data_IF_203916442453
#
_entry.id   IF_203916442453
#
_cell.length_a   1.000
_cell.length_b   1.000
_cell.length_c   1.000
_cell.angle_alpha   90.00
_cell.angle_beta   90.00
_cell.angle_gamma   90.00
#
_symmetry.space_group_name_H-M   'P 1'
#
loop_
_entity.id
_entity.type
_entity.pdbx_description
1 polymer ?
#
# COMPACT_ATOMS: atom_id res chain seq x y z
N UNK A 1 14.56 -25.52 -64.22
CA UNK A 1 14.59 -25.21 -62.89
C UNK A 1 13.28 -25.31 -62.27
N UNK A 2 13.51 -26.08 -61.50
CA UNK A 2 12.49 -27.46 -61.14
C UNK A 2 11.22 -26.49 -60.34
N UNK A 3 10.16 -26.46 -60.90
CA UNK A 3 8.78 -26.26 -60.84
C UNK A 3 8.02 -27.35 -59.86
N UNK A 4 9.04 -28.41 -59.86
CA UNK A 4 8.26 -29.81 -59.02
C UNK A 4 8.97 -29.69 -57.94
N UNK A 5 10.13 -29.36 -57.42
CA UNK A 5 10.91 -28.43 -56.47
C UNK A 5 10.37 -27.51 -55.46
N UNK A 6 9.65 -26.77 -56.39
CA UNK A 6 8.82 -25.49 -55.31
C UNK A 6 7.56 -26.14 -55.22
N UNK A 7 6.78 -27.03 -55.68
CA UNK A 7 5.66 -27.54 -55.53
C UNK A 7 5.23 -28.15 -53.98
N UNK A 8 6.92 -29.40 -54.10
CA UNK A 8 7.30 -30.04 -52.65
C UNK A 8 7.52 -29.40 -51.81
N UNK A 9 8.19 -28.57 -51.65
CA UNK A 9 8.54 -27.56 -50.83
C UNK A 9 7.13 -26.74 -50.23
N UNK A 10 6.19 -26.29 -51.24
CA UNK A 10 4.94 -25.45 -50.82
C UNK A 10 4.57 -26.25 -49.96
N UNK A 11 3.98 -27.46 -50.48
CA UNK A 11 3.04 -28.42 -49.83
C UNK A 11 4.04 -29.03 -48.31
N UNK A 12 5.33 -29.36 -48.39
CA UNK A 12 6.00 -29.55 -47.04
C UNK A 12 5.56 -28.28 -46.06
N UNK A 13 5.69 -27.21 -46.37
CA UNK A 13 5.48 -26.03 -45.42
C UNK A 13 3.91 -25.57 -45.18
N UNK A 14 3.17 -26.26 -46.39
CA UNK A 14 1.46 -26.01 -46.03
C UNK A 14 1.16 -26.79 -44.87
N UNK A 15 1.76 -28.52 -44.96
CA UNK A 15 1.30 -29.50 -44.32
C UNK A 15 2.02 -28.54 -42.24
N UNK A 16 3.44 -28.34 -42.20
CA UNK A 16 4.07 -28.11 -41.33
C UNK A 16 2.88 -27.05 -40.32
N UNK A 17 2.73 -25.91 -41.46
CA UNK A 17 1.73 -24.81 -40.85
C UNK A 17 0.09 -25.39 -40.19
N UNK A 18 -0.38 -25.72 -41.11
CA UNK A 18 -1.78 -27.09 -40.91
C UNK A 18 -1.35 -27.92 -38.73
N UNK A 19 -0.31 -28.28 -38.86
CA UNK A 19 0.15 -29.20 -37.78
C UNK A 19 0.51 -27.75 -36.79
N UNK A 20 0.76 -27.13 -37.02
CA UNK A 20 1.23 -25.83 -35.92
C UNK A 20 0.48 -24.86 -35.66
N UNK A 21 -0.55 -24.83 -36.62
CA UNK A 21 -1.48 -24.23 -36.48
C UNK A 21 -2.48 -24.33 -35.07
N UNK A 22 -2.80 -26.08 -34.72
CA UNK A 22 -3.51 -26.03 -33.51
C UNK A 22 -2.89 -25.83 -32.31
N UNK A 23 -1.34 -25.82 -32.21
CA UNK A 23 -0.29 -25.74 -31.22
C UNK A 23 -0.37 -24.31 -30.79
N UNK A 24 -0.31 -23.27 -31.53
CA UNK A 24 -0.54 -22.16 -31.71
C UNK A 24 -1.68 -21.46 -31.14
N UNK A 25 -2.72 -22.43 -32.03
CA UNK A 25 -4.07 -21.79 -30.88
C UNK A 25 -4.30 -22.09 -29.81
N UNK A 26 -3.95 -23.16 -29.16
CA UNK A 26 -3.97 -24.08 -27.96
C UNK A 26 -3.23 -22.71 -27.17
N UNK A 27 -1.90 -22.23 -27.64
CA UNK A 27 -0.95 -21.52 -26.60
C UNK A 27 -1.86 -20.48 -26.42
N UNK A 28 -2.33 -19.96 -27.10
CA UNK A 28 -2.96 -18.25 -27.63
C UNK A 28 -3.88 -18.73 -26.25
N UNK A 29 -4.73 -19.45 -26.21
CA UNK A 29 -5.83 -19.78 -25.18
C UNK A 29 -5.28 -20.05 -23.25
N UNK A 30 -4.16 -20.56 -23.74
CA UNK A 30 -3.03 -20.96 -22.46
C UNK A 30 -2.73 -19.45 -21.69
N UNK A 31 -2.43 -18.62 -22.91
CA UNK A 31 -1.68 -17.42 -22.41
C UNK A 31 -3.06 -16.40 -22.13
N UNK A 32 -3.80 -16.37 -22.62
CA UNK A 32 -4.89 -15.45 -22.15
C UNK A 32 -5.80 -15.94 -20.90
N UNK A 33 -5.86 -17.17 -20.66
CA UNK A 33 -6.17 -18.10 -19.26
C UNK A 33 -5.10 -17.72 -18.40
N UNK A 34 -4.09 -17.76 -17.93
CA UNK A 34 -3.34 -17.27 -17.36
C UNK A 34 -3.15 -16.23 -16.95
N UNK A 35 -3.42 -14.84 -18.16
CA UNK A 35 -3.23 -13.79 -17.92
C UNK A 35 -4.40 -13.59 -16.94
N UNK A 36 -5.56 -14.00 -17.43
CA UNK A 36 -6.66 -13.50 -16.70
C UNK A 36 -6.53 -13.95 -15.34
N UNK A 37 -6.06 -15.21 -14.44
CA UNK A 37 -5.93 -15.74 -13.40
C UNK A 37 -4.87 -15.07 -12.99
N UNK A 38 -3.55 -14.44 -13.85
CA UNK A 38 -2.70 -13.46 -12.89
C UNK A 38 -3.21 -12.30 -12.39
N UNK A 39 -4.65 -11.49 -13.08
CA UNK A 39 -5.10 -10.37 -12.88
C UNK A 39 -5.55 -10.36 -11.54
N UNK A 40 -6.61 -11.97 -11.39
CA UNK A 40 -7.27 -11.95 -10.40
C UNK A 40 -6.57 -12.22 -9.25
N UNK A 41 -5.37 -12.84 -9.79
CA UNK A 41 -4.18 -13.42 -8.07
C UNK A 41 -3.87 -11.56 -7.76
N UNK A 42 -3.44 -11.09 -8.64
CA UNK A 42 -3.20 -9.48 -8.02
C UNK A 42 -3.94 -8.96 -7.67
N UNK A 43 -5.20 -8.78 -7.45
CA UNK A 43 -6.48 -8.10 -6.81
C UNK A 43 -6.56 -8.84 -5.58
N UNK A 44 -6.41 -10.13 -5.96
CA UNK A 44 -6.49 -10.72 -4.72
C UNK A 44 -5.57 -10.25 -3.34
N UNK A 45 -4.19 -10.06 -4.09
CA UNK A 45 -2.76 -9.94 -3.10
C UNK A 45 -3.09 -8.16 -2.99
N UNK A 46 -3.31 -7.67 -3.78
CA UNK A 46 -3.53 -5.69 -3.28
C UNK A 46 -4.70 -6.23 -2.07
N UNK A 47 -5.93 -7.15 -2.23
CA UNK A 47 -7.37 -6.55 -0.97
C UNK A 47 -6.42 -7.51 -0.08
N UNK A 48 -5.67 -8.36 -0.04
CA UNK A 48 -5.59 -8.79 1.08
C UNK A 48 -4.60 -8.18 1.69
N UNK A 49 -2.91 -7.37 1.21
CA UNK A 49 -2.13 -6.45 1.50
C UNK A 49 -3.17 -5.40 2.08
N UNK A 50 -4.00 -5.15 1.24
CA UNK A 50 -4.80 -3.90 1.78
C UNK A 50 -5.51 -3.56 3.46
N UNK A 51 -6.15 -5.19 3.58
CA UNK A 51 -7.13 -5.50 4.78
C UNK A 51 -5.97 -5.79 5.79
N UNK A 52 -4.65 -6.05 5.48
CA UNK A 52 -3.30 -6.00 6.28
C UNK A 52 -2.66 -5.06 7.20
N UNK A 53 -3.21 -3.70 6.43
CA UNK A 53 -2.22 -2.66 6.36
C UNK A 53 -3.81 -1.49 7.10
N UNK A 54 -4.79 -2.41 6.81
CA UNK A 54 -6.02 -1.49 6.71
C UNK A 54 -5.50 -0.50 8.51
N UNK A 55 -5.54 -1.59 9.52
CA UNK A 55 -5.54 -1.24 10.90
C UNK A 55 -4.34 -0.51 11.55
N UNK A 56 -3.18 -0.18 10.39
CA UNK A 56 -2.11 0.49 10.63
C UNK A 56 -2.26 2.39 10.93
N UNK A 57 -2.17 2.89 11.10
CA UNK A 57 -1.59 4.81 11.10
C UNK A 57 0.08 4.55 10.92
N UNK A 58 0.34 5.80 10.50
CA UNK A 58 1.58 6.48 10.15
C UNK A 58 1.71 8.00 10.58
N UNK A 59 2.28 7.62 11.86
CA UNK A 59 2.85 9.04 12.66
C UNK A 59 4.26 9.60 11.84
N UNK A 60 3.90 10.81 11.98
CA UNK A 60 4.54 11.79 11.18
C UNK A 60 5.44 12.94 11.86
N UNK A 61 7.00 13.83 12.07
CA UNK A 61 7.08 14.73 12.55
C UNK A 61 7.17 14.12 14.11
N UNK A 62 7.61 13.20 15.08
CA UNK A 62 7.81 12.37 16.48
C UNK A 62 9.08 12.70 16.00
N UNK A 63 9.67 13.56 17.40
CA UNK A 63 11.71 13.45 17.61
C UNK A 63 12.42 12.01 17.28
N UNK A 64 13.48 11.53 16.81
CA UNK A 64 13.62 10.28 16.60
C UNK A 64 14.66 10.14 18.38
N UNK A 65 14.18 9.31 18.64
CA UNK A 65 14.64 8.66 20.13
C UNK A 65 13.39 8.62 21.36
N UNK A 66 12.34 9.42 21.44
CA UNK A 66 11.34 9.72 22.12
C UNK A 66 10.72 8.54 22.73
N UNK A 67 10.85 7.16 21.58
CA UNK A 67 10.40 6.00 22.00
C UNK A 67 10.80 5.11 23.25
N UNK A 68 11.72 6.05 23.27
CA UNK A 68 13.02 4.79 24.43
C UNK A 68 12.83 3.49 23.77
N UNK A 69 12.49 2.16 25.25
CA UNK A 69 12.93 1.38 24.75
C UNK A 69 11.61 0.48 24.08
N UNK A 70 10.23 0.99 24.87
CA UNK A 70 9.01 0.58 23.97
C UNK A 70 8.14 1.56 23.49
N UNK A 71 8.36 1.57 22.05
CA UNK A 71 7.32 2.37 21.04
C UNK A 71 5.90 2.39 21.13
N UNK A 72 6.00 1.27 21.84
CA UNK A 72 3.96 0.81 21.82
C UNK A 72 3.62 1.50 23.10
N UNK A 73 4.20 1.69 24.50
CA UNK A 73 3.81 2.22 25.38
C UNK A 73 3.78 3.85 25.75
N UNK A 74 4.49 3.83 24.99
CA UNK A 74 4.98 5.95 24.20
C UNK A 74 4.06 5.89 23.64
N UNK A 75 3.68 5.75 22.71
CA UNK A 75 2.66 5.93 21.69
C UNK A 75 1.15 5.47 22.31
N UNK A 76 0.72 4.54 23.33
CA UNK A 76 -0.49 4.65 23.56
C UNK A 76 -0.72 5.44 24.52
N UNK A 77 0.48 5.98 25.65
CA UNK A 77 0.27 6.93 26.66
C UNK A 77 0.31 8.74 25.63
N UNK A 78 1.37 8.26 24.94
CA UNK A 78 0.63 10.29 24.08
C UNK A 78 -0.59 10.02 23.54
N UNK A 79 -0.99 9.04 22.45
CA UNK A 79 -2.28 8.67 22.39
C UNK A 79 -3.79 9.06 22.89
N UNK A 80 -3.37 8.94 24.86
CA UNK A 80 -4.26 9.21 25.54
C UNK A 80 -4.29 10.41 25.97
N UNK A 81 -3.09 11.20 25.66
CA UNK A 81 -2.82 12.59 26.34
C UNK A 81 -3.08 13.68 24.77
N UNK A 82 -4.13 13.31 24.00
CA UNK A 82 -4.14 14.17 22.50
C UNK A 82 -5.29 13.96 22.32
N UNK A 83 -6.07 12.49 22.46
CA UNK A 83 -7.54 12.25 22.48
C UNK A 83 -7.96 12.33 23.97
N UNK A 84 -9.58 13.08 24.09
CA UNK A 84 -9.89 13.04 25.84
C UNK A 84 -10.42 11.73 26.62
N UNK A 85 -9.58 11.41 27.44
CA UNK A 85 -9.35 10.07 28.13
C UNK A 85 -10.64 8.98 28.11
N UNK A 86 -11.64 10.07 28.09
CA UNK A 86 -13.02 9.39 28.58
C UNK A 86 -13.67 9.01 27.07
N UNK A 87 -12.91 8.18 26.04
CA UNK A 87 -13.28 7.95 24.66
C UNK A 87 -12.83 6.33 24.61
N UNK A 88 -11.97 6.47 25.67
CA UNK A 88 -10.45 5.26 25.10
C UNK A 88 -9.85 3.89 25.50
N UNK A 89 -10.23 3.71 25.94
CA UNK A 89 -9.94 2.16 27.27
C UNK A 89 -9.24 1.20 26.55
N UNK A 90 -10.48 0.93 25.63
CA UNK A 90 -9.81 -0.05 24.67
C UNK A 90 -9.43 0.13 22.98
N UNK A 91 -9.87 1.41 22.87
CA UNK A 91 -9.13 2.11 21.44
C UNK A 91 -7.91 2.79 21.21
N UNK A 92 -7.04 2.74 22.80
CA UNK A 92 -5.46 3.16 22.22
C UNK A 92 -4.60 1.97 22.38
N UNK A 93 -5.35 1.17 23.01
CA UNK A 93 -4.44 -0.46 22.51
C UNK A 93 -3.82 -0.58 21.00
N UNK A 94 -2.34 -0.68 21.06
CA UNK A 94 -1.71 -1.24 20.26
C UNK A 94 -1.30 -3.08 20.02
N UNK A 95 -0.99 -3.06 18.65
CA UNK A 95 -0.32 -4.08 18.50
C UNK A 95 1.21 -4.86 18.26
N UNK A 96 2.12 -3.62 17.98
CA UNK A 96 3.13 -3.11 17.72
C UNK A 96 3.16 -1.67 17.02
N UNK A 97 4.43 -1.15 17.43
CA UNK A 97 4.78 0.08 16.86
C UNK A 97 6.72 0.60 16.23
N UNK A 98 7.19 0.66 15.34
CA UNK A 98 8.13 0.62 14.92
C UNK A 98 8.16 2.30 13.83
N UNK A 99 9.92 2.35 13.81
CA UNK A 99 9.81 3.66 12.72
C UNK A 99 10.16 3.03 11.00
N UNK A 100 9.81 3.46 10.15
CA UNK A 100 9.87 3.24 8.78
C UNK A 100 10.84 4.40 8.06
N UNK A 101 11.46 3.87 7.37
CA UNK A 101 12.53 2.76 6.79
C UNK A 101 13.68 2.54 8.58
N UNK A 102 13.62 1.35 8.59
CA UNK A 102 14.01 0.73 9.71
C UNK A 102 15.45 1.14 10.13
N UNK A 103 16.19 1.30 8.95
CA UNK A 103 17.91 2.26 9.05
C UNK A 103 17.56 3.59 9.35
N UNK A 104 18.50 4.21 10.15
CA UNK A 104 18.65 5.85 10.29
C UNK A 104 18.77 6.41 9.32
N UNK A 105 17.99 7.56 9.06
CA UNK A 105 18.42 8.26 7.45
C UNK A 105 19.83 9.33 8.63
N UNK A 106 20.51 9.73 7.53
CA UNK A 106 21.43 10.93 7.47
C UNK A 106 21.10 12.09 8.70
N UNK A 107 21.87 12.59 9.30
CA UNK A 107 21.88 13.92 10.35
C UNK A 107 21.16 14.92 9.15
N UNK A 108 20.46 15.44 9.74
CA UNK A 108 19.69 16.79 9.38
C UNK A 108 18.79 16.07 8.34
N UNK A 109 18.24 15.23 7.97
CA UNK A 109 16.83 14.74 7.89
C UNK A 109 15.89 14.63 8.43
N UNK A 110 14.37 14.83 7.88
CA UNK A 110 12.87 14.78 8.59
C UNK A 110 13.36 13.15 9.62
N UNK A 111 12.47 13.54 10.47
CA UNK A 111 12.08 12.17 11.49
C UNK A 111 11.60 11.28 11.04
N UNK A 112 11.86 10.16 10.93
CA UNK A 112 11.17 8.74 10.48
C UNK A 112 9.83 8.87 10.74
N UNK A 113 8.82 8.36 9.99
CA UNK A 113 7.64 8.02 10.36
C UNK A 113 7.62 6.93 10.92
N UNK A 114 6.92 6.41 12.24
CA UNK A 114 6.57 5.44 12.73
C UNK A 114 5.09 5.10 12.45
N UNK A 115 4.56 3.62 12.34
CA UNK A 115 4.25 2.55 11.93
C UNK A 115 3.28 2.06 12.77
N UNK A 116 2.20 2.18 13.43
CA UNK A 116 1.55 1.59 14.32
C UNK A 116 0.01 0.62 14.10
N UNK A 117 0.31 -0.40 14.73
CA UNK A 117 -1.10 -1.55 13.87
C UNK A 117 -2.07 -1.14 15.30
N UNK A 118 -3.10 -0.93 15.28
CA UNK A 118 -4.46 -0.55 16.10
C UNK A 118 -4.86 -2.47 16.19
N UNK A 119 -5.40 -2.68 17.95
CA UNK A 119 -5.86 -3.43 17.68
C UNK A 119 -7.43 -3.42 17.18
N UNK A 120 -8.31 -2.83 16.74
CA UNK A 120 -9.27 -2.78 16.26
C UNK A 120 -9.42 -1.65 15.53
N UNK A 121 -10.09 -1.61 14.25
CA UNK A 121 -10.73 -0.58 13.23
C UNK A 121 -10.89 0.89 13.42
N UNK A 122 -11.93 0.30 14.63
CA UNK A 122 -12.98 1.54 15.11
C UNK A 122 -11.91 2.56 15.61
N UNK A 123 -10.90 2.11 16.55
CA UNK A 123 -10.01 2.87 17.35
C UNK A 123 -9.48 3.55 16.37
N UNK A 124 -8.97 2.87 15.23
CA UNK A 124 -8.32 3.76 14.17
C UNK A 124 -8.78 4.81 13.45
N UNK A 125 -10.46 4.43 12.90
CA UNK A 125 -10.99 5.18 12.06
C UNK A 125 -11.25 6.72 13.14
N UNK A 126 -11.55 6.50 14.42
CA UNK A 126 -12.07 7.60 15.31
C UNK A 126 -10.92 8.48 15.27
N UNK A 127 -9.36 7.85 15.98
CA UNK A 127 -8.37 8.62 15.97
C UNK A 127 -7.58 9.34 14.94
N UNK A 128 -8.21 8.70 13.65
CA UNK A 128 -7.66 9.35 12.08
C UNK A 128 -8.87 10.61 12.12
N UNK A 129 -10.02 10.31 12.09
CA UNK A 129 -11.05 11.71 12.49
C UNK A 129 -10.60 12.45 13.12
N UNK A 130 -10.70 12.39 14.45
CA UNK A 130 -9.79 13.75 15.56
C UNK A 130 -8.50 13.81 14.77
N UNK A 131 -8.03 13.61 14.20
CA UNK A 131 -7.00 14.05 13.91
C UNK A 131 -7.04 14.98 12.61
N UNK A 132 -7.69 14.75 11.83
CA UNK A 132 -8.46 15.50 10.72
C UNK A 132 -9.06 16.88 11.15
N UNK A 133 -9.66 16.37 12.21
CA UNK A 133 -10.61 18.17 12.81
C UNK A 133 -9.31 19.09 13.69
N UNK A 134 -8.78 18.23 14.97
CA UNK A 134 -8.18 19.19 15.50
C UNK A 134 -6.72 19.87 14.82
N UNK A 135 -6.68 19.05 13.67
CA UNK A 135 -5.10 19.39 12.91
C UNK A 135 -3.95 18.62 13.93
N UNK A 136 -2.46 18.91 13.45
CA UNK A 136 -1.37 18.66 13.87
C UNK A 136 -1.17 18.64 15.36
N UNK A 137 -0.89 17.52 15.93
CA UNK A 137 -0.20 17.72 17.44
C UNK A 137 0.63 18.26 17.38
N UNK A 138 0.80 19.50 18.76
CA UNK A 138 2.18 20.05 19.57
C UNK A 138 2.83 18.82 19.91
N UNK A 139 4.43 18.57 19.47
CA UNK A 139 5.31 17.79 19.97
C UNK A 139 6.62 18.49 20.59
N UNK A 140 7.18 18.91 21.30
CA UNK A 140 8.66 18.59 21.75
C UNK A 140 9.55 18.61 20.54
N UNK A 141 9.62 20.03 20.55
CA UNK A 141 10.32 20.06 19.14
C UNK A 141 9.58 19.66 17.54
N UNK A 142 8.68 20.01 17.38
CA UNK A 142 7.63 20.29 16.27
C UNK A 142 5.83 19.89 16.13
N UNK A 143 6.03 19.13 14.94
CA UNK A 143 4.56 19.10 15.03
C UNK A 143 4.20 17.77 14.62
N UNK A 144 3.00 17.17 15.21
CA UNK A 144 2.87 15.51 14.76
C UNK A 144 1.71 15.48 14.08
N UNK A 145 2.12 14.69 13.27
CA UNK A 145 0.63 14.41 11.86
C UNK A 145 0.34 13.48 12.47
N UNK A 146 -1.24 12.97 11.88
CA UNK A 146 -1.75 10.93 12.12
C UNK A 146 -2.07 10.95 10.57
N UNK A 147 -1.55 9.84 9.88
CA UNK A 147 -2.23 9.49 8.62
C UNK A 147 -2.67 8.41 8.83
N UNK A 148 -3.32 7.76 7.56
CA UNK A 148 -3.89 5.81 7.56
C UNK A 148 -2.53 5.85 6.54
N UNK A 149 -1.68 4.36 6.93
CA UNK A 149 -0.74 3.19 6.20
C UNK A 149 -1.62 2.70 4.69
N UNK A 150 -0.86 3.62 3.77
CA UNK A 150 -1.38 2.67 2.76
C UNK A 150 -0.48 1.94 1.76
N UNK A 151 -0.94 0.69 1.15
CA UNK A 151 0.42 -0.05 0.17
C UNK A 151 0.82 1.31 -0.88
N UNK A 152 1.64 1.16 -1.26
CA UNK A 152 2.31 1.33 -2.65
C UNK A 152 1.11 1.71 -3.79
N UNK A 153 0.56 0.58 -4.27
CA UNK A 153 -0.52 0.84 -5.27
C UNK A 153 -1.90 2.05 -5.09
N UNK A 154 -2.14 1.75 -3.23
CA UNK A 154 -2.99 2.62 -3.39
C UNK A 154 -2.55 4.09 -3.35
N UNK A 155 -1.59 4.14 -2.95
CA UNK A 155 -0.76 5.81 -2.29
C UNK A 155 -0.98 5.77 -4.39
N UNK A 156 -0.34 5.50 -4.96
CA UNK A 156 -0.16 5.80 -6.34
C UNK A 156 -1.41 6.22 -6.64
N UNK A 157 -2.14 5.36 -6.80
CA UNK A 157 -3.84 5.67 -7.31
C UNK A 157 -3.96 7.10 -6.21
N UNK A 158 -4.32 7.27 -5.10
CA UNK A 158 -4.57 8.44 -4.39
C UNK A 158 -3.82 9.82 -4.85
N UNK A 159 -2.82 9.62 -5.37
CA UNK A 159 -1.97 10.86 -5.97
C UNK A 159 -2.00 11.22 -7.22
N UNK A 160 -2.91 10.12 -8.23
CA UNK A 160 -3.38 10.77 -9.63
C UNK A 160 -4.89 11.95 -9.41
N UNK A 161 -5.11 11.74 -7.98
CA UNK A 161 -6.55 12.07 -7.68
C UNK A 161 -6.05 13.71 -7.11
N UNK A 162 -4.76 13.84 -6.54
CA UNK A 162 -4.60 15.26 -6.27
C UNK A 162 -5.03 16.54 -6.65
N UNK A 163 -4.45 16.43 -8.27
CA UNK A 163 -5.21 17.72 -8.94
C UNK A 163 -6.44 18.06 -8.94
N UNK A 164 -7.44 16.96 -9.14
CA UNK A 164 -8.79 17.17 -8.85
C UNK A 164 -9.31 17.91 -7.14
N UNK A 165 -8.60 16.94 -6.79
CA UNK A 165 -8.99 17.65 -5.40
C UNK A 165 -8.79 18.86 -5.02
N UNK A 166 -7.35 19.67 -5.50
CA UNK A 166 -6.65 20.83 -5.59
C UNK A 166 -7.88 21.53 -6.49
N UNK A 167 -8.61 21.71 -7.22
CA UNK A 167 -9.48 22.41 -8.13
C UNK A 167 -10.83 22.54 -7.50
N UNK A 168 -11.27 21.47 -6.57
CA UNK A 168 -12.41 21.17 -5.87
C UNK A 168 -12.35 22.09 -4.85
N UNK A 169 -10.92 22.41 -4.12
CA UNK A 169 -11.10 23.38 -2.93
C UNK A 169 -10.68 24.19 -3.45
N UNK A 170 -10.18 25.12 -4.76
CA UNK A 170 -10.29 26.64 -4.95
C UNK A 170 -11.50 27.09 -5.48
N UNK A 171 -12.69 26.04 -5.64
CA UNK A 171 -13.96 26.45 -5.87
C UNK A 171 -14.78 26.98 -4.91
#
# INVERSE_FOLDING_TARGET
MDHHKLVDRVEATETTLEELQPVHQALRTQVTHLSERVQVLERHAEDAEGRSWHNNIRIVGKPEGVEDTDAVTYLETWLRTIMDELLLTPFCALKRAHRVPTCRIELGRPPRPIVAKRLHYRGRDLLLQTACETGPFQVAGGRATLFPDFTLVVQSRRATFLGVKRALREE
#
